data_IF_165979141433
#
_entry.id   IF_165979141433
#
_cell.length_a   1.000
_cell.length_b   1.000
_cell.length_c   1.000
_cell.angle_alpha   90.00
_cell.angle_beta   90.00
_cell.angle_gamma   90.00
#
_symmetry.space_group_name_H-M   'P 1'
#
loop_
_entity.id
_entity.type
_entity.pdbx_description
1 polymer ?
#
# COMPACT_ATOMS: atom_id res chain seq x y z
N UNK A 1 0.88 -5.07 -1.12
CA UNK A 1 0.47 -3.92 -1.31
C UNK A 1 1.92 -3.29 -1.34
N UNK A 2 2.28 -1.81 -1.81
CA UNK A 2 2.93 -1.29 -2.01
C UNK A 2 2.70 0.18 -1.13
N UNK A 3 3.76 0.76 -1.03
CA UNK A 3 4.17 2.26 -0.64
C UNK A 3 4.84 2.80 -1.56
N UNK A 4 4.16 3.97 -2.79
CA UNK A 4 5.02 4.70 -3.54
C UNK A 4 4.88 5.66 -2.90
N UNK A 5 6.33 6.34 -2.83
CA UNK A 5 6.87 7.46 -2.17
C UNK A 5 7.96 8.23 -3.09
N UNK A 6 8.30 9.31 -3.02
CA UNK A 6 9.59 10.18 -3.49
C UNK A 6 10.63 10.33 -2.98
N UNK A 7 11.98 10.13 -3.05
CA UNK A 7 12.89 10.67 -2.27
C UNK A 7 13.02 11.59 -1.33
N UNK A 8 11.97 12.94 -1.49
CA UNK A 8 11.95 13.73 -0.77
C UNK A 8 10.59 13.46 -0.01
N UNK A 9 10.74 13.52 1.35
CA UNK A 9 9.20 12.75 1.96
C UNK A 9 9.24 13.97 3.06
N UNK A 10 7.87 14.12 2.88
CA UNK A 10 7.39 15.23 4.41
C UNK A 10 6.86 14.49 5.21
N UNK A 11 6.55 15.10 6.54
CA UNK A 11 6.16 14.64 7.71
C UNK A 11 4.64 13.83 6.80
N UNK A 12 3.88 14.55 6.53
CA UNK A 12 2.40 13.19 5.86
C UNK A 12 3.40 12.17 5.32
N UNK A 13 4.02 11.89 4.48
CA UNK A 13 4.71 10.91 4.12
C UNK A 13 4.82 9.77 4.52
N UNK A 14 5.79 10.23 5.66
CA UNK A 14 6.38 9.47 6.93
C UNK A 14 4.79 8.85 7.77
N UNK A 15 3.64 9.51 7.80
CA UNK A 15 2.46 9.16 8.82
C UNK A 15 1.86 8.16 7.97
N UNK A 16 1.73 8.48 6.84
CA UNK A 16 1.41 7.42 5.94
C UNK A 16 1.97 5.74 5.50
N UNK A 17 3.55 5.80 6.07
CA UNK A 17 4.09 4.51 5.79
C UNK A 17 4.04 4.28 7.11
N UNK A 18 4.21 4.87 8.31
CA UNK A 18 3.92 4.36 9.32
C UNK A 18 2.80 3.32 9.81
N UNK A 19 1.81 4.22 9.53
CA UNK A 19 0.35 3.49 9.51
C UNK A 19 0.14 2.89 8.97
N UNK A 20 0.48 2.43 7.38
CA UNK A 20 0.35 1.47 6.67
C UNK A 20 1.02 0.64 7.30
N UNK A 21 2.75 0.50 7.56
CA UNK A 21 3.18 -0.64 7.97
C UNK A 21 2.75 -1.20 9.12
N UNK A 22 2.05 -0.67 10.00
CA UNK A 22 1.74 -1.08 11.15
C UNK A 22 0.31 -1.24 11.17
N UNK A 23 -0.45 -1.03 10.06
CA UNK A 23 -0.99 -2.03 9.69
C UNK A 23 -1.28 -3.26 8.85
N UNK A 24 -0.14 -3.37 8.43
CA UNK A 24 0.06 -4.91 7.48
C UNK A 24 0.90 -5.57 8.77
N UNK A 25 1.93 -4.94 9.65
CA UNK A 25 2.46 -5.84 10.91
C UNK A 25 1.67 -6.29 11.81
N UNK A 26 0.56 -5.29 11.74
CA UNK A 26 -0.28 -6.05 13.37
C UNK A 26 -1.87 -6.86 12.84
N UNK A 27 -2.17 -6.54 11.68
CA UNK A 27 -3.61 -7.13 11.49
C UNK A 27 -3.47 -7.88 10.30
N UNK A 28 -1.86 -8.41 9.61
CA UNK A 28 -1.81 -9.11 8.66
C UNK A 28 -0.72 -10.26 9.16
N UNK A 29 0.13 -10.34 10.61
CA UNK A 29 0.90 -10.86 10.30
C UNK A 29 0.75 -12.47 10.16
N UNK A 30 -0.30 -13.13 10.16
CA UNK A 30 -0.14 -14.70 9.29
C UNK A 30 -0.19 -14.56 7.91
N UNK A 31 -0.71 -13.83 7.07
CA UNK A 31 -0.28 -13.71 5.54
C UNK A 31 1.08 -13.28 5.40
N UNK A 32 1.57 -12.39 6.07
CA UNK A 32 2.83 -11.65 5.62
C UNK A 32 3.51 -12.74 5.71
N UNK A 33 3.64 -13.89 6.99
CA UNK A 33 4.55 -15.37 6.95
C UNK A 33 3.92 -16.45 6.29
N UNK A 34 2.87 -16.43 5.78
CA UNK A 34 3.05 -16.84 4.60
C UNK A 34 2.86 -16.59 3.33
N UNK A 35 3.22 -15.17 2.91
CA UNK A 35 3.76 -14.40 2.26
C UNK A 35 2.51 -14.40 1.11
N UNK A 36 1.55 -14.42 1.49
CA UNK A 36 0.48 -14.21 0.69
C UNK A 36 0.32 -12.87 0.64
N UNK A 37 1.00 -12.18 1.77
CA UNK A 37 0.83 -10.54 1.60
C UNK A 37 2.04 -10.02 1.74
N UNK A 38 2.62 -9.20 0.91
CA UNK A 38 4.08 -8.60 0.82
C UNK A 38 3.67 -7.43 1.14
N UNK A 39 4.83 -6.75 1.89
CA UNK A 39 4.78 -5.35 1.92
C UNK A 39 5.98 -4.67 1.60
N UNK A 40 6.14 -3.54 0.71
CA UNK A 40 6.64 -3.28 -0.08
C UNK A 40 7.06 -2.06 -0.18
N UNK A 41 8.06 -1.14 -0.20
CA UNK A 41 8.47 0.51 0.29
C UNK A 41 8.89 0.66 -1.86
N UNK A 42 8.55 2.15 -2.52
CA UNK A 42 8.99 1.72 -3.93
C UNK A 42 9.14 3.40 -4.09
N UNK A 43 10.25 3.90 -3.84
CA UNK A 43 11.15 5.09 -4.30
C UNK A 43 10.82 5.35 -6.30
N UNK A 44 9.37 6.20 -6.48
CA UNK A 44 9.22 6.54 -7.79
C UNK A 44 10.67 7.50 -8.51
N UNK A 45 11.53 7.56 -7.87
CA UNK A 45 12.77 8.46 -8.18
C UNK A 45 14.04 7.81 -8.89
N UNK A 46 13.41 6.63 -8.32
CA UNK A 46 15.05 5.45 -8.83
C UNK A 46 14.46 5.08 -10.17
N UNK A 47 15.84 5.03 -10.78
CA UNK A 47 15.98 4.51 -12.25
C UNK A 47 14.61 3.31 -12.70
N UNK A 48 13.88 3.34 -13.80
CA UNK A 48 13.14 1.73 -13.41
C UNK A 48 11.66 2.03 -12.98
N UNK A 49 11.32 3.04 -12.04
CA UNK A 49 10.20 2.60 -11.03
C UNK A 49 9.31 4.24 -11.48
N UNK A 50 9.78 4.55 -12.95
CA UNK A 50 8.73 5.72 -12.90
C UNK A 50 7.63 5.46 -13.69
N UNK A 51 7.55 4.41 -14.38
CA UNK A 51 6.29 3.43 -15.03
C UNK A 51 5.20 3.41 -14.08
N UNK A 52 5.13 2.85 -12.87
CA UNK A 52 4.37 2.89 -11.63
C UNK A 52 3.39 4.20 -11.61
N UNK A 53 3.95 5.18 -11.65
CA UNK A 53 3.30 6.14 -12.10
C UNK A 53 1.87 6.09 -12.92
N UNK A 54 2.22 6.18 -14.29
CA UNK A 54 1.02 5.72 -15.00
C UNK A 54 0.21 4.11 -15.07
N UNK A 55 1.02 3.35 -14.57
CA UNK A 55 0.03 1.97 -14.78
C UNK A 55 -0.46 1.74 -13.14
N UNK A 56 -0.69 2.68 -12.51
CA UNK A 56 -1.70 2.83 -10.67
C UNK A 56 -1.73 4.18 -11.11
N UNK A 57 -2.02 4.91 -11.79
CA UNK A 57 -2.52 6.43 -12.46
C UNK A 57 -2.21 7.04 -10.91
N UNK A 58 -1.02 7.09 -10.26
CA UNK A 58 -0.47 7.43 -9.53
C UNK A 58 -0.23 9.52 -9.58
N UNK A 59 -1.12 10.08 -8.78
CA UNK A 59 -0.92 12.08 -8.92
C UNK A 59 0.26 11.93 -7.49
N UNK A 60 -0.12 11.44 -6.49
CA UNK A 60 0.90 11.61 -5.64
C UNK A 60 1.60 10.25 -5.00
N UNK A 61 2.16 10.73 -4.04
CA UNK A 61 2.45 9.36 -3.08
C UNK A 61 1.27 8.26 -2.55
N UNK A 62 1.58 7.06 -3.01
CA UNK A 62 0.15 6.54 -2.00
C UNK A 62 0.55 5.09 -1.61
N UNK A 63 -0.66 4.18 -1.68
CA UNK A 63 -0.75 2.88 -0.83
C UNK A 63 -1.25 2.32 -2.13
N UNK A 64 -0.61 1.20 -2.52
CA UNK A 64 -1.64 0.32 -3.57
C UNK A 64 -1.65 -0.99 -2.74
N UNK A 65 -2.63 -1.35 -3.15
CA UNK A 65 -2.96 -3.09 -2.74
C UNK A 65 -2.98 -3.43 -4.01
N UNK A 66 -2.37 -4.54 -4.88
CA UNK A 66 -2.38 -5.06 -5.61
C UNK A 66 -2.28 -6.79 -5.67
N UNK A 67 -2.92 -7.53 -6.79
CA UNK A 67 -3.09 -9.00 -6.64
C UNK A 67 -2.22 -9.55 -8.07
N UNK A 68 -1.42 -10.22 -7.56
CA UNK A 68 -0.65 -11.28 -9.03
C UNK A 68 -0.78 -12.71 -8.65
N UNK A 69 -1.12 -13.13 -10.03
CA UNK A 69 -1.64 -14.41 -10.01
C UNK A 69 -0.67 -14.95 -11.18
N UNK A 70 -0.04 -15.88 -10.85
CA UNK A 70 0.95 -16.48 -12.05
C UNK A 70 2.10 -15.35 -12.44
N UNK A 71 2.44 -14.78 -11.68
CA UNK A 71 3.57 -14.00 -11.63
C UNK A 71 3.12 -12.47 -12.60
N UNK A 72 1.91 -12.29 -13.03
CA UNK A 72 1.22 -11.45 -13.72
C UNK A 72 0.04 -10.54 -12.78
N UNK A 73 -0.22 -9.14 -12.49
CA UNK A 73 -0.94 -8.12 -11.73
C UNK A 73 -2.19 -8.18 -12.62
N UNK A 74 -3.15 -9.05 -11.80
CA UNK A 74 -4.73 -9.26 -12.37
C UNK A 74 -5.59 -7.98 -11.83
N UNK A 75 -5.15 -7.51 -10.52
CA UNK A 75 -6.67 -5.86 -10.32
C UNK A 75 -4.89 -5.37 -9.12
N UNK A 76 -5.56 -4.13 -9.21
CA UNK A 76 -5.08 -3.56 -7.49
C UNK A 76 -5.82 -2.18 -8.08
N UNK A 77 -5.57 -1.33 -6.70
CA UNK A 77 -6.56 -0.45 -6.29
C UNK A 77 -5.64 0.62 -5.60
N UNK A 78 -5.43 1.38 -5.55
CA UNK A 78 -4.58 3.02 -4.99
C UNK A 78 -6.22 3.42 -4.32
N UNK A 79 -5.13 3.36 -3.05
CA UNK A 79 -5.95 3.80 -1.81
C UNK A 79 -5.89 5.30 -1.88
N UNK A 80 -6.42 5.88 -1.84
CA UNK A 80 -6.85 7.06 -2.67
C UNK A 80 -7.28 8.22 -0.84
N UNK A 81 -7.89 7.55 -0.15
CA UNK A 81 -8.63 7.79 1.27
C UNK A 81 -7.44 8.01 2.19
N UNK A 82 -6.32 6.80 2.33
CA UNK A 82 -4.68 7.27 3.30
C UNK A 82 -4.44 8.76 3.54
N UNK A 83 -4.82 9.29 2.35
CA UNK A 83 -4.61 10.87 2.45
C UNK A 83 -5.10 11.58 3.76
N UNK A 84 -6.78 11.32 3.25
CA UNK A 84 -8.01 11.80 3.89
C UNK A 84 -7.90 11.56 6.05
N UNK A 85 -7.44 10.53 5.77
CA UNK A 85 -7.20 9.86 7.28
C UNK A 85 -6.13 9.97 7.86
N UNK A 86 -5.35 10.73 7.42
CA UNK A 86 -4.16 11.31 8.37
C UNK A 86 -4.02 11.57 9.50
N UNK A 87 -5.94 12.11 10.13
CA UNK A 87 -5.50 12.37 11.47
C UNK A 87 -6.28 11.47 12.17
N UNK A 88 -7.27 10.49 11.40
CA UNK A 88 -7.54 8.95 12.24
C UNK A 88 -6.95 7.72 11.91
N UNK A 89 -5.99 7.75 12.57
CA UNK A 89 -5.27 6.58 13.02
C UNK A 89 -6.28 5.25 12.99
N UNK A 90 -7.17 5.01 13.44
CA UNK A 90 -8.21 3.77 13.78
C UNK A 90 -8.51 4.18 12.17
N UNK A 91 -9.66 5.02 12.00
CA UNK A 91 -9.99 5.10 10.51
C UNK A 91 -9.18 4.39 9.81
N UNK A 92 -7.96 4.70 9.51
CA UNK A 92 -6.75 4.62 8.47
C UNK A 92 -6.63 3.28 8.42
N UNK A 93 -6.42 2.47 9.47
CA UNK A 93 -5.82 0.88 9.79
C UNK A 93 -7.22 0.10 9.48
N UNK A 94 -8.56 1.13 9.68
CA UNK A 94 -9.67 0.14 9.42
C UNK A 94 -9.67 0.09 8.28
N UNK A 95 -9.74 1.12 7.41
CA UNK A 95 -9.77 1.12 5.40
C UNK A 95 -8.39 0.50 5.05
N UNK A 96 -7.46 0.53 5.44
CA UNK A 96 -6.24 -0.20 4.95
C UNK A 96 -7.00 -1.68 4.92
N UNK A 97 -7.02 -2.18 6.32
CA UNK A 97 -7.59 -3.82 6.74
C UNK A 97 -8.40 -4.30 5.61
N UNK A 98 -9.67 -3.26 5.58
CA UNK A 98 -11.00 -3.88 4.82
C UNK A 98 -10.47 -4.06 3.28
N UNK A 99 -9.93 -3.27 2.75
CA UNK A 99 -9.22 -3.02 1.93
C UNK A 99 -8.07 -4.41 1.03
N UNK A 100 -6.84 -4.63 2.27
CA UNK A 100 -6.09 -5.40 1.53
C UNK A 100 -7.06 -6.83 1.68
N UNK A 101 -8.13 -7.27 2.92
CA UNK A 101 -9.06 -8.13 3.35
C UNK A 101 -9.31 -8.48 1.64
N UNK A 102 -10.29 -7.44 0.98
CA UNK A 102 -10.82 -7.85 0.01
C UNK A 102 -9.70 -8.53 -1.18
N UNK A 103 -9.29 -8.07 -1.28
CA UNK A 103 -8.01 -8.92 -1.93
C UNK A 103 -7.21 -10.51 -1.45
N UNK A 104 -7.18 -10.39 -0.21
CA UNK A 104 -6.85 -12.13 0.10
C UNK A 104 -7.82 -12.74 0.28
N UNK A 105 -8.63 -12.47 -0.38
CA UNK A 105 -10.32 -13.56 -0.39
C UNK A 105 -10.27 -14.18 1.22
N UNK A 106 -11.81 -14.96 0.51
CA UNK A 106 -11.98 -15.81 1.73
C UNK A 106 -10.84 -16.41 2.04
N UNK A 107 -10.17 -17.27 3.12
CA UNK A 107 -9.60 -18.00 3.43
C UNK A 107 -9.81 -19.37 3.42
#
# INVERSE_FOLDING_TARGET
MTYFHATARCASCLKIEDLASTTVTTRFAVPLAEKRLVWRLVNLDEPGNAHFVRDYRLYTKSVVVSEVRDGREVRWKNLDQVWKLLNDPEGFQSYVEREVRDYLGPA
#
